data_IF_752323571327
#
_entry.id   IF_752323571327
#
_cell.length_a   1.000
_cell.length_b   1.000
_cell.length_c   1.000
_cell.angle_alpha   90.00
_cell.angle_beta   90.00
_cell.angle_gamma   90.00
#
_symmetry.space_group_name_H-M   'P 1'
#
loop_
_entity.id
_entity.type
_entity.pdbx_description
1 polymer ?
#
# COMPACT_ATOMS: atom_id res chain seq x y z
N UNK A 1 -16.80 -16.97 32.39
CA UNK A 1 -16.10 -16.02 31.56
C UNK A 1 -15.94 -16.53 30.31
N UNK A 2 -17.14 -16.80 29.05
CA UNK A 2 -17.06 -17.73 28.21
C UNK A 2 -15.64 -16.77 27.54
N UNK A 3 -14.76 -17.88 26.93
CA UNK A 3 -13.67 -18.01 26.25
C UNK A 3 -14.39 -17.61 25.04
N UNK A 4 -14.17 -16.25 24.30
CA UNK A 4 -14.31 -16.04 22.71
C UNK A 4 -13.49 -16.55 22.11
N UNK A 5 -13.77 -18.15 21.58
CA UNK A 5 -13.32 -18.97 20.81
C UNK A 5 -12.97 -18.13 19.38
N UNK A 6 -11.18 -17.61 19.47
CA UNK A 6 -11.27 -17.51 17.63
C UNK A 6 -11.59 -18.08 16.73
N UNK A 7 -12.18 -17.32 15.83
CA UNK A 7 -12.52 -17.81 14.77
C UNK A 7 -11.59 -18.48 13.51
N UNK A 8 -11.84 -19.58 13.44
CA UNK A 8 -11.29 -20.17 12.90
C UNK A 8 -10.88 -19.38 11.34
N UNK A 9 -9.97 -19.98 10.42
CA UNK A 9 -9.76 -19.19 8.81
C UNK A 9 -10.56 -20.52 8.27
N UNK A 10 -11.22 -20.29 7.12
CA UNK A 10 -11.57 -21.64 5.56
C UNK A 10 -10.15 -21.27 5.41
N UNK A 11 -10.08 -22.79 5.00
CA UNK A 11 -8.71 -23.74 4.39
C UNK A 11 -8.73 -24.56 3.59
N UNK A 12 -7.97 -25.00 2.48
CA UNK A 12 -7.70 -26.20 2.12
C UNK A 12 -6.35 -27.11 2.32
N UNK A 13 -6.15 -28.66 2.34
CA UNK A 13 -5.46 -28.80 2.00
C UNK A 13 -5.16 -29.79 1.29
N UNK A 14 -3.65 -29.85 0.72
CA UNK A 14 -3.38 -30.75 -0.54
C UNK A 14 -2.13 -31.99 -0.26
N UNK A 15 -2.14 -32.87 -0.79
CA UNK A 15 -0.94 -33.50 -0.99
C UNK A 15 -1.31 -34.48 0.34
N UNK A 16 0.34 -35.38 0.50
CA UNK A 16 0.07 -36.67 1.68
C UNK A 16 -0.07 -35.83 3.14
N UNK A 17 -0.59 -36.78 3.80
CA UNK A 17 -1.07 -36.23 5.22
C UNK A 17 0.07 -36.43 6.26
N UNK A 18 0.95 -37.37 6.28
CA UNK A 18 2.10 -37.17 6.74
C UNK A 18 3.00 -36.67 6.36
N UNK A 19 3.38 -35.32 4.91
CA UNK A 19 4.20 -34.63 4.90
C UNK A 19 4.31 -33.84 6.35
N UNK A 20 5.28 -32.67 5.83
CA UNK A 20 5.53 -31.62 6.14
C UNK A 20 4.29 -30.86 5.57
N UNK A 21 4.10 -30.00 6.77
CA UNK A 21 3.22 -29.05 6.55
C UNK A 21 3.49 -27.56 5.61
N UNK A 22 3.28 -27.14 4.14
CA UNK A 22 3.92 -25.66 3.68
C UNK A 22 2.66 -24.74 3.37
N UNK A 23 2.98 -23.67 4.09
CA UNK A 23 1.59 -22.92 4.76
C UNK A 23 1.32 -21.61 3.08
N UNK A 24 0.68 -21.41 2.34
CA UNK A 24 0.62 -20.78 1.39
C UNK A 24 -0.55 -19.46 2.10
N UNK A 25 -0.17 -18.21 1.77
CA UNK A 25 -0.55 -17.26 1.94
C UNK A 25 -1.22 -16.30 1.24
N UNK A 26 -2.38 -15.98 1.27
CA UNK A 26 -3.07 -15.16 -0.08
C UNK A 26 -2.58 -13.60 -0.16
N UNK A 27 -1.81 -12.78 -1.35
CA UNK A 27 -2.18 -11.20 -0.89
C UNK A 27 -3.62 -10.77 -0.71
N UNK A 28 -3.87 -9.72 -0.43
CA UNK A 28 -5.04 -8.87 -0.63
C UNK A 28 -6.00 -8.74 -1.42
N UNK A 29 -7.23 -9.14 -1.52
CA UNK A 29 -8.50 -8.91 -2.35
C UNK A 29 -8.09 -10.45 -3.50
N UNK A 30 -7.64 -11.55 -2.88
CA UNK A 30 -7.22 -12.64 -3.63
C UNK A 30 -7.69 -13.65 -2.68
N UNK A 31 -7.93 -14.98 -3.62
CA UNK A 31 -8.54 -16.16 -2.45
C UNK A 31 -6.96 -17.07 -2.75
N UNK A 32 -6.99 -18.76 -1.99
CA UNK A 32 -6.37 -19.50 -1.94
C UNK A 32 -6.07 -19.85 -3.41
N UNK A 33 -6.73 -19.31 -4.60
CA UNK A 33 -6.36 -20.33 -5.96
C UNK A 33 -6.01 -19.50 -6.89
N UNK A 34 -5.09 -18.29 -6.45
CA UNK A 34 -4.03 -17.46 -6.94
C UNK A 34 -2.46 -18.87 -6.78
N UNK A 35 -2.58 -19.61 -5.51
CA UNK A 35 -2.16 -21.05 -5.71
C UNK A 35 -1.91 -21.88 -6.33
N UNK A 36 -3.18 -22.14 -7.30
CA UNK A 36 -3.40 -23.26 -7.70
C UNK A 36 -2.54 -23.79 -8.94
N UNK A 37 -1.49 -23.25 -9.46
CA UNK A 37 -0.64 -23.64 -10.52
C UNK A 37 0.49 -23.99 -10.00
N UNK A 38 0.66 -23.83 -8.54
CA UNK A 38 2.05 -24.27 -7.18
C UNK A 38 1.93 -25.33 -7.29
N UNK A 39 0.04 -25.79 -7.34
CA UNK A 39 -0.06 -26.70 -6.12
C UNK A 39 0.63 -28.42 -6.39
N UNK A 40 -0.02 -28.19 -7.97
CA UNK A 40 0.74 -30.08 -8.56
C UNK A 40 2.01 -30.46 -7.89
N UNK A 41 3.00 -29.62 -7.92
CA UNK A 41 4.36 -29.83 -8.01
C UNK A 41 4.26 -29.74 -6.27
N UNK A 42 4.17 -28.86 -5.57
CA UNK A 42 4.27 -28.39 -4.03
C UNK A 42 3.77 -29.75 -3.41
N UNK A 43 2.64 -30.60 -3.84
CA UNK A 43 1.73 -31.39 -2.97
C UNK A 43 2.85 -32.80 -2.84
N UNK A 44 3.78 -33.00 -4.06
CA UNK A 44 4.23 -34.35 -4.36
C UNK A 44 5.38 -34.16 -2.85
N UNK A 45 5.88 -33.60 -2.26
CA UNK A 45 6.58 -32.85 -1.34
C UNK A 45 6.24 -33.00 0.47
N UNK A 46 5.28 -31.85 0.12
CA UNK A 46 4.59 -31.40 1.40
C UNK A 46 3.04 -31.33 1.27
N UNK A 47 2.94 -31.55 2.49
CA UNK A 47 0.83 -31.13 2.45
C UNK A 47 0.46 -29.51 2.68
N UNK A 48 0.05 -29.58 1.49
CA UNK A 48 -0.16 -27.69 1.28
C UNK A 48 -1.04 -27.46 1.71
N UNK A 49 -1.50 -26.17 3.16
CA UNK A 49 -2.35 -25.92 3.47
C UNK A 49 -2.61 -24.40 2.49
N UNK A 50 -3.58 -24.01 2.03
CA UNK A 50 -4.09 -22.25 1.59
C UNK A 50 -5.39 -22.30 2.27
N UNK A 51 -5.39 -21.14 2.30
CA UNK A 51 -6.47 -20.25 3.29
C UNK A 51 -6.69 -19.06 2.81
N UNK A 52 -8.07 -18.84 2.68
CA UNK A 52 -8.53 -17.24 2.19
C UNK A 52 -8.69 -16.41 3.65
N UNK A 53 -8.33 -15.48 3.35
CA UNK A 53 -8.29 -13.88 4.28
C UNK A 53 -9.93 -14.06 4.87
N UNK A 54 -10.23 -13.32 5.81
CA UNK A 54 -11.35 -13.09 6.47
C UNK A 54 -12.28 -12.50 5.54
N UNK A 55 -13.44 -12.92 5.24
CA UNK A 55 -14.14 -12.15 4.44
C UNK A 55 -14.11 -12.35 2.75
N UNK A 56 -12.75 -13.32 2.24
CA UNK A 56 -12.54 -13.36 0.87
C UNK A 56 -13.21 -14.61 0.60
N UNK A 57 -13.40 -14.61 -1.09
CA UNK A 57 -13.37 -16.18 -1.03
C UNK A 57 -14.41 -16.67 -0.83
N UNK A 58 -15.68 -16.11 -0.29
CA UNK A 58 -16.62 -16.80 0.37
C UNK A 58 -16.43 -17.21 1.93
N UNK A 59 -15.52 -17.28 2.60
CA UNK A 59 -14.63 -17.11 3.97
C UNK A 59 -15.82 -16.34 5.06
N UNK A 60 -15.84 -16.94 6.02
CA UNK A 60 -17.04 -15.99 6.83
C UNK A 60 -16.42 -14.36 7.19
N UNK A 61 -17.18 -13.51 6.91
CA UNK A 61 -16.54 -11.87 7.42
C UNK A 61 -16.56 -11.58 9.01
N UNK A 62 -15.70 -12.15 9.12
CA UNK A 62 -14.81 -11.05 10.50
C UNK A 62 -13.80 -10.22 10.19
N UNK A 63 -13.90 -9.43 10.34
CA UNK A 63 -12.46 -8.53 10.33
C UNK A 63 -11.63 -8.55 11.56
N UNK A 64 -10.34 -8.79 10.87
CA UNK A 64 -9.11 -8.55 11.57
C UNK A 64 -8.12 -6.57 11.61
N UNK A 65 -8.32 -6.81 12.89
CA UNK A 65 -7.77 -4.98 13.11
C UNK A 65 -5.97 -4.61 13.09
N UNK A 66 -5.47 -5.80 12.56
CA UNK A 66 -3.87 -6.51 12.71
C UNK A 66 -3.13 -7.49 11.91
N UNK A 67 -2.26 -7.00 11.27
CA UNK A 67 -1.53 -8.31 10.63
C UNK A 67 -1.04 -9.57 11.69
N UNK A 68 -1.14 -9.13 13.18
CA UNK A 68 -0.96 -10.15 14.47
C UNK A 68 -2.30 -10.43 14.65
N UNK A 69 -3.61 -9.76 14.44
CA UNK A 69 -4.99 -10.59 14.40
C UNK A 69 -4.72 -11.91 13.56
N UNK A 70 -4.64 -11.74 12.57
CA UNK A 70 -4.20 -12.84 11.12
C UNK A 70 -3.35 -13.65 11.91
N UNK A 71 -2.43 -13.43 11.95
CA UNK A 71 -1.42 -14.67 12.50
C UNK A 71 -1.83 -15.61 13.75
N UNK A 72 -2.38 -14.56 14.56
CA UNK A 72 -3.01 -15.41 16.13
C UNK A 72 -4.31 -16.17 15.28
N UNK A 73 -5.13 -15.86 14.67
CA UNK A 73 -6.11 -16.45 13.88
C UNK A 73 -5.64 -17.78 13.21
N UNK A 74 -4.48 -17.85 12.10
CA UNK A 74 -3.99 -18.76 11.49
C UNK A 74 -3.12 -19.90 12.43
N UNK A 75 -2.24 -19.39 13.37
CA UNK A 75 -2.03 -20.35 14.58
C UNK A 75 -3.12 -21.05 15.29
N UNK A 76 -4.21 -20.33 15.48
CA UNK A 76 -5.62 -20.80 16.17
C UNK A 76 -6.07 -22.32 15.14
N UNK A 77 -5.88 -21.67 14.28
CA UNK A 77 -6.41 -23.07 13.04
C UNK A 77 -5.37 -24.09 12.99
N UNK A 78 -4.35 -23.85 12.68
CA UNK A 78 -3.13 -24.75 12.62
C UNK A 78 -3.21 -25.44 13.82
N UNK A 79 -3.01 -25.18 15.00
CA UNK A 79 -3.66 -25.98 16.32
C UNK A 79 -4.65 -26.60 16.50
N UNK A 80 -5.55 -26.15 16.12
CA UNK A 80 -6.76 -27.24 15.72
C UNK A 80 -6.50 -28.71 14.93
N UNK A 81 -5.35 -28.33 14.04
CA UNK A 81 -5.06 -29.24 12.92
C UNK A 81 -3.78 -30.08 13.64
N UNK A 82 -3.37 -29.87 14.92
CA UNK A 82 -2.13 -30.32 15.70
C UNK A 82 -0.63 -30.06 14.73
N UNK A 83 -0.88 -29.09 13.93
CA UNK A 83 0.30 -28.62 13.29
C UNK A 83 1.09 -27.41 13.64
N UNK A 84 2.12 -28.30 14.33
CA UNK A 84 3.36 -27.99 15.25
C UNK A 84 4.36 -27.20 14.64
N UNK A 85 4.71 -27.61 14.08
CA UNK A 85 6.22 -26.46 13.05
C UNK A 85 5.72 -26.53 11.49
N UNK A 86 5.73 -25.90 10.66
CA UNK A 86 5.71 -25.56 9.21
C UNK A 86 6.80 -25.02 8.64
N UNK A 87 6.47 -24.89 7.55
CA UNK A 87 6.78 -23.91 6.08
C UNK A 87 6.06 -22.66 6.06
N UNK A 88 6.61 -22.19 5.77
CA UNK A 88 5.46 -20.60 5.24
C UNK A 88 6.01 -20.18 4.21
N UNK A 89 4.86 -19.57 2.95
CA UNK A 89 5.48 -18.61 1.69
C UNK A 89 3.99 -17.83 1.81
N UNK A 90 4.20 -16.67 2.11
CA UNK A 90 3.14 -15.75 1.51
C UNK A 90 3.17 -14.79 0.67
N UNK A 91 2.44 -14.17 -0.29
CA UNK A 91 2.39 -13.43 -1.09
C UNK A 91 1.93 -11.82 -0.79
N UNK A 92 2.26 -10.84 -0.36
CA UNK A 92 2.05 -9.08 -0.55
C UNK A 92 1.22 -9.21 1.47
N UNK A 93 0.43 -8.97 1.41
CA UNK A 93 -0.58 -9.36 2.92
C UNK A 93 0.00 -10.85 3.84
N UNK A 94 -0.44 -11.01 2.82
CA UNK A 94 0.50 -13.18 3.37
C UNK A 94 1.57 -12.95 3.96
N UNK A 95 2.41 -12.19 2.91
CA UNK A 95 4.30 -11.79 3.75
C UNK A 95 4.21 -11.19 4.41
N UNK A 96 3.21 -10.42 4.91
CA UNK A 96 3.46 -9.70 6.55
C UNK A 96 3.28 -10.52 7.51
N UNK A 97 1.95 -11.37 6.93
CA UNK A 97 1.16 -12.27 8.01
C UNK A 97 2.92 -13.33 8.40
N UNK A 98 3.61 -14.11 7.46
CA UNK A 98 4.34 -14.63 7.13
C UNK A 98 5.85 -14.15 8.31
N UNK A 99 5.91 -12.52 8.29
CA UNK A 99 7.22 -12.07 8.61
C UNK A 99 6.27 -11.45 10.27
N UNK A 100 5.60 -11.57 10.58
CA UNK A 100 4.42 -11.45 11.90
C UNK A 100 4.73 -12.67 12.59
N UNK A 101 4.33 -14.43 11.96
CA UNK A 101 5.18 -15.53 12.00
C UNK A 101 6.09 -15.65 12.81
N UNK A 102 7.30 -15.12 11.87
CA UNK A 102 8.56 -15.88 12.15
C UNK A 102 9.32 -14.39 13.31
N UNK A 103 8.54 -13.56 13.79
CA UNK A 103 9.16 -12.58 14.56
C UNK A 103 8.75 -12.84 16.09
N UNK A 104 7.36 -13.53 15.94
CA UNK A 104 6.25 -13.94 17.45
C UNK A 104 6.53 -15.16 17.47
N UNK A 105 6.59 -15.83 16.74
CA UNK A 105 6.78 -17.23 17.02
C UNK A 105 7.57 -18.07 16.01
N UNK A 106 9.04 -17.74 16.41
CA UNK A 106 10.30 -18.45 15.51
C UNK A 106 10.05 -19.66 15.62
N UNK A 107 10.16 -20.01 16.58
CA UNK A 107 10.11 -21.98 16.65
C UNK A 107 8.83 -22.65 16.05
N UNK A 108 7.73 -21.99 15.35
CA UNK A 108 6.92 -22.60 14.61
C UNK A 108 7.21 -22.10 13.31
N UNK A 109 8.34 -21.86 12.44
CA UNK A 109 8.20 -21.11 11.13
C UNK A 109 9.88 -22.28 10.66
N UNK A 110 9.90 -23.21 10.26
CA UNK A 110 10.82 -23.95 10.01
C UNK A 110 11.60 -23.05 8.79
N UNK A 111 10.82 -22.46 8.04
CA UNK A 111 11.65 -21.71 6.78
C UNK A 111 10.72 -21.13 6.23
N UNK A 112 11.07 -19.81 5.56
CA UNK A 112 10.32 -18.67 5.08
C UNK A 112 10.58 -18.17 3.82
N UNK A 113 9.55 -18.01 2.61
CA UNK A 113 9.38 -17.15 1.51
C UNK A 113 8.39 -15.83 1.77
N UNK A 114 9.21 -14.96 1.66
CA UNK A 114 8.42 -13.33 1.56
C UNK A 114 8.20 -13.01 0.16
N UNK A 115 7.15 -13.35 -0.77
CA UNK A 115 6.77 -12.61 -1.92
C UNK A 115 6.13 -12.09 -2.16
N UNK A 116 6.26 -10.56 -3.11
CA UNK A 116 5.48 -9.51 -3.41
C UNK A 116 5.16 -9.32 -2.12
N UNK A 117 6.44 -8.85 -0.76
CA UNK A 117 5.97 -8.63 0.40
C UNK A 117 7.25 -7.17 0.66
N UNK A 118 6.89 -6.29 2.02
CA UNK A 118 7.88 -5.27 2.01
C UNK A 118 7.80 -5.53 3.74
N UNK A 119 8.29 -4.63 4.38
CA UNK A 119 8.66 -4.37 5.60
C UNK A 119 7.97 -3.66 6.22
N UNK A 120 7.23 -2.68 5.74
CA UNK A 120 6.19 -1.80 5.74
C UNK A 120 5.29 -1.10 4.55
N UNK A 121 3.86 -1.57 4.43
CA UNK A 121 3.60 -0.87 3.14
C UNK A 121 2.95 0.35 3.02
N UNK A 122 3.43 0.74 1.89
CA UNK A 122 2.66 2.73 1.74
C UNK A 122 2.61 3.08 2.58
N UNK A 123 2.01 4.36 2.50
CA UNK A 123 1.46 5.09 3.68
C UNK A 123 0.22 4.80 4.38
N UNK A 124 0.01 4.78 5.13
CA UNK A 124 -1.30 4.59 6.16
C UNK A 124 -2.24 5.72 5.51
N UNK A 125 -2.05 6.81 5.14
CA UNK A 125 -2.69 7.55 4.43
C UNK A 125 -3.74 7.15 3.18
N UNK A 126 -2.69 6.59 2.10
CA UNK A 126 -3.09 5.49 1.27
C UNK A 126 -4.48 4.46 1.12
N UNK A 127 -4.08 3.37 2.54
CA UNK A 127 -5.00 2.68 2.76
C UNK A 127 -6.35 2.92 3.32
N UNK A 128 -5.92 4.12 4.30
CA UNK A 128 -7.17 5.08 5.13
C UNK A 128 -7.82 5.42 3.42
N UNK A 129 -7.30 6.07 2.27
CA UNK A 129 -8.26 6.47 1.63
C UNK A 129 -8.79 5.02 0.69
N UNK A 130 -8.15 4.29 0.64
CA UNK A 130 -8.89 2.76 0.03
C UNK A 130 -10.07 2.53 0.86
N UNK A 131 -9.87 2.73 1.60
CA UNK A 131 -10.97 2.14 3.42
C UNK A 131 -11.58 3.21 2.67
N UNK A 132 -11.55 4.84 2.99
CA UNK A 132 -12.80 5.53 2.38
C UNK A 132 -13.44 5.21 0.70
N UNK A 133 -12.54 4.99 -0.41
CA UNK A 133 -13.45 4.57 -1.42
C UNK A 133 -14.46 3.16 -1.54
N UNK A 134 -13.91 2.42 -0.47
CA UNK A 134 -14.72 0.97 -0.67
C UNK A 134 -15.89 1.36 0.43
N UNK A 135 -15.67 2.35 1.43
CA UNK A 135 -17.20 2.43 1.81
C UNK A 135 -18.41 3.10 1.59
N UNK A 136 -17.57 4.21 0.72
CA UNK A 136 -18.71 4.76 -0.45
C UNK A 136 -18.80 3.94 -2.10
N UNK A 137 -17.63 3.32 -2.41
CA UNK A 137 -18.49 2.86 -3.42
C UNK A 137 -18.25 1.09 -3.56
N UNK A 138 -18.46 0.37 -2.66
CA UNK A 138 -17.95 -0.64 -2.41
C UNK A 138 -16.69 -1.32 -2.98
N UNK A 139 -16.30 -2.37 -3.26
CA UNK A 139 -15.09 -3.10 -4.00
C UNK A 139 -15.00 -2.84 -5.36
N UNK A 140 -15.60 -2.01 -6.35
CA UNK A 140 -16.14 -2.20 -7.81
C UNK A 140 -14.43 -1.50 -8.33
N UNK A 141 -14.91 -0.30 -7.60
CA UNK A 141 -13.48 0.80 -8.46
C UNK A 141 -12.03 0.05 -7.93
N UNK A 142 -11.72 -0.21 -7.02
CA UNK A 142 -10.84 -1.67 -6.74
C UNK A 142 -10.39 -2.47 -7.37
N UNK A 143 -11.18 -3.35 -7.60
CA UNK A 143 -11.07 -4.38 -8.80
C UNK A 143 -11.23 -4.31 -9.85
N UNK A 144 -11.50 -3.23 -10.40
CA UNK A 144 -11.42 -3.14 -12.03
C UNK A 144 -9.59 -2.15 -12.06
N UNK A 145 -9.30 -1.45 -11.52
CA UNK A 145 -7.55 -1.20 -11.01
C UNK A 145 -6.42 -2.45 -10.98
N UNK A 146 -7.18 -3.15 -9.62
CA UNK A 146 -6.44 -4.13 -9.45
C UNK A 146 -5.67 -4.60 -10.61
N UNK A 147 -5.85 -5.85 -11.47
CA UNK A 147 -5.03 -6.09 -12.60
C UNK A 147 -4.14 -5.26 -13.13
N UNK A 148 -3.68 -3.98 -13.33
CA UNK A 148 -2.74 -3.06 -13.71
C UNK A 148 -1.73 -2.97 -12.42
N UNK A 149 -2.18 -3.11 -11.51
CA UNK A 149 -1.06 -3.42 -10.41
C UNK A 149 -0.38 -4.82 -10.27
N UNK A 150 -1.36 -5.70 -10.16
CA UNK A 150 -1.12 -7.12 -10.16
C UNK A 150 -0.35 -8.06 -11.21
N UNK A 151 -0.13 -7.32 -12.58
CA UNK A 151 0.24 -7.99 -13.92
C UNK A 151 0.81 -6.94 -15.10
N UNK A 152 2.12 -7.60 -15.16
CA UNK A 152 2.44 -6.99 -16.39
C UNK A 152 1.17 -6.27 -17.78
N UNK A 153 1.73 -5.32 -17.98
CA UNK A 153 0.83 -5.02 -19.53
C UNK A 153 1.08 -6.19 -20.52
N UNK A 154 2.04 -6.52 -20.20
CA UNK A 154 1.89 -8.00 -21.58
C UNK A 154 1.09 -9.14 -21.28
N UNK A 155 1.79 -9.43 -19.99
CA UNK A 155 0.81 -10.73 -19.78
C UNK A 155 -1.21 -10.05 -19.61
N UNK A 156 -1.05 -9.01 -19.03
CA UNK A 156 -2.63 -8.63 -18.78
C UNK A 156 -3.74 -8.21 -20.10
N UNK A 157 -2.35 -7.76 -21.44
CA UNK A 157 -3.12 -7.87 -22.87
C UNK A 157 -2.98 -9.40 -23.43
N UNK A 158 -2.92 -10.04 -23.04
CA UNK A 158 -2.25 -12.17 -23.26
C UNK A 158 -3.27 -12.96 -22.62
N UNK A 159 -3.50 -12.59 -21.17
CA UNK A 159 -4.84 -13.44 -20.75
C UNK A 159 -5.39 -12.64 -19.98
N UNK A 160 -6.52 -12.73 -21.12
CA UNK A 160 -7.78 -11.31 -20.75
C UNK A 160 -9.10 -12.47 -19.19
N UNK A 161 -8.58 -13.53 -19.50
CA UNK A 161 -9.72 -14.79 -18.80
C UNK A 161 -8.95 -14.46 -17.15
N UNK A 162 -7.73 -14.20 -17.09
CA UNK A 162 -6.93 -14.59 -15.41
C UNK A 162 -7.05 -12.62 -14.91
N UNK A 163 -7.27 -12.28 -16.05
CA UNK A 163 -7.13 -10.56 -15.71
C UNK A 163 -9.04 -10.33 -14.91
N UNK A 164 -9.73 -10.91 -15.66
CA UNK A 164 -11.17 -10.64 -15.13
C UNK A 164 -11.38 -11.73 -14.11
N UNK A 165 -10.76 -12.83 -13.68
CA UNK A 165 -10.87 -13.39 -13.00
C UNK A 165 -10.36 -12.69 -11.81
N UNK A 166 -9.33 -12.24 -11.94
CA UNK A 166 -8.52 -11.41 -10.65
C UNK A 166 -9.87 -10.14 -9.96
N UNK A 167 -10.16 -9.46 -10.87
CA UNK A 167 -11.65 -8.70 -10.78
C UNK A 167 -12.10 -9.20 -9.98
N UNK A 168 -12.80 -10.37 -10.47
CA UNK A 168 -13.88 -11.35 -9.46
C UNK A 168 -13.15 -11.21 -8.36
N UNK A 169 -12.12 -11.59 -7.87
CA UNK A 169 -12.11 -12.39 -6.65
C UNK A 169 -11.84 -10.80 -5.60
N UNK A 170 -11.28 -9.76 -6.27
CA UNK A 170 -11.79 -8.31 -5.30
C UNK A 170 -12.84 -8.10 -5.32
N UNK A 171 -14.08 -8.52 -6.37
CA UNK A 171 -15.24 -7.76 -6.13
C UNK A 171 -15.93 -8.34 -5.44
N UNK A 172 -15.71 -9.99 -5.34
CA UNK A 172 -16.50 -11.03 -4.33
C UNK A 172 -15.94 -11.00 -2.65
N UNK A 173 -15.08 -9.73 -2.50
CA UNK A 173 -14.61 -9.80 -1.02
C UNK A 173 -15.31 -8.69 -0.41
N UNK A 174 -15.81 -9.44 0.97
CA UNK A 174 -16.13 -8.53 1.65
C UNK A 174 -16.23 -7.07 1.91
N UNK A 175 -16.61 -6.13 2.21
CA UNK A 175 -16.23 -4.53 1.99
C UNK A 175 -15.47 -4.50 3.23
N UNK A 176 -16.13 -4.41 4.50
CA UNK A 176 -15.38 -4.60 5.74
C UNK A 176 -14.41 -5.42 5.91
N UNK A 177 -14.14 -6.28 5.88
CA UNK A 177 -12.97 -7.36 6.37
C UNK A 177 -11.93 -6.73 4.96
N UNK A 178 -12.33 -6.55 4.14
CA UNK A 178 -11.09 -5.69 2.76
C UNK A 178 -10.50 -4.26 3.07
N UNK A 179 -11.38 -3.64 3.76
CA UNK A 179 -10.97 -2.28 4.87
C UNK A 179 -9.95 -2.89 5.78
N UNK A 180 -10.87 -3.37 6.32
CA UNK A 180 -9.73 -3.54 7.91
C UNK A 180 -8.85 -4.37 7.68
N UNK A 181 -8.44 -5.07 6.51
CA UNK A 181 -7.36 -5.74 5.82
C UNK A 181 -6.00 -4.42 5.36
N UNK A 182 -6.57 -3.47 4.52
CA UNK A 182 -5.83 -2.19 4.90
C UNK A 182 -5.35 -1.30 5.83
N UNK A 183 -6.23 -1.37 6.80
CA UNK A 183 -5.92 -0.87 7.86
C UNK A 183 -4.58 -1.42 8.79
N UNK A 184 -4.95 -2.82 8.39
CA UNK A 184 -3.96 -4.01 9.55
C UNK A 184 -2.93 -3.61 8.61
N UNK A 185 -2.58 -3.42 7.05
CA UNK A 185 -1.28 -3.36 6.50
C UNK A 185 -0.78 -1.68 6.78
N UNK A 186 -1.38 -0.83 7.02
CA UNK A 186 -1.35 0.55 7.15
C UNK A 186 -0.51 1.12 8.41
N UNK A 187 -0.60 -0.23 9.35
CA UNK A 187 0.07 0.03 10.30
C UNK A 187 0.68 -1.59 10.78
N UNK A 188 1.29 -1.80 10.09
CA UNK A 188 2.00 -2.42 9.73
C UNK A 188 3.79 -2.55 9.70
N UNK A 189 4.66 -2.10 10.70
CA UNK A 189 5.72 -1.98 10.33
C UNK A 189 6.87 -3.03 11.17
N UNK A 190 7.66 -3.22 10.39
CA UNK A 190 8.87 -4.52 10.95
C UNK A 190 10.14 -3.69 10.93
N UNK A 191 10.18 -2.60 10.22
CA UNK A 191 11.45 -2.40 9.53
C UNK A 191 12.60 -2.64 10.91
N UNK A 192 12.25 -2.22 11.85
CA UNK A 192 13.22 -2.23 12.84
C UNK A 192 13.51 -3.63 13.78
N UNK A 193 12.87 -4.61 13.11
CA UNK A 193 12.67 -5.92 13.72
C UNK A 193 13.31 -6.99 12.37
N UNK A 194 13.30 -6.81 11.79
CA UNK A 194 14.10 -7.54 10.75
C UNK A 194 14.90 -8.42 11.14
N UNK A 195 16.13 -7.83 11.91
CA UNK A 195 17.20 -8.43 12.12
C UNK A 195 16.91 -9.74 13.40
N UNK A 196 16.01 -10.01 13.82
CA UNK A 196 15.01 -10.84 14.95
C UNK A 196 14.30 -11.94 13.89
N UNK A 197 14.28 -12.06 12.91
CA UNK A 197 13.98 -13.36 11.64
C UNK A 197 15.33 -14.12 11.74
N UNK A 198 14.84 -15.43 12.44
CA UNK A 198 16.17 -16.43 12.13
C UNK A 198 15.75 -17.31 11.58
N UNK A 199 14.38 -17.88 10.99
CA UNK A 199 14.56 -18.60 9.74
C UNK A 199 14.86 -18.21 8.24
N UNK A 200 15.52 -19.39 7.74
CA UNK A 200 16.26 -19.13 6.45
C UNK A 200 15.13 -18.33 5.59
N UNK A 201 15.42 -17.42 4.89
CA UNK A 201 14.97 -16.94 4.34
C UNK A 201 15.10 -16.62 2.67
N UNK A 202 13.90 -16.65 1.97
CA UNK A 202 13.86 -16.45 0.52
C UNK A 202 12.76 -15.24 1.05
N UNK A 203 13.01 -14.02 0.21
CA UNK A 203 12.83 -13.07 -0.72
C UNK A 203 12.14 -13.18 -2.14
N UNK A 204 11.33 -13.12 -2.51
CA UNK A 204 10.72 -13.42 -4.23
C UNK A 204 10.29 -11.65 -4.17
N UNK A 205 10.61 -11.52 -5.86
CA UNK A 205 9.80 -10.01 -6.17
C UNK A 205 9.74 -10.00 -7.56
N UNK A 206 8.63 -9.48 -8.51
CA UNK A 206 8.56 -9.24 -9.60
C UNK A 206 9.58 -8.08 -10.13
N UNK A 207 9.97 -8.32 -11.65
CA UNK A 207 11.39 -7.15 -11.62
C UNK A 207 10.19 -5.97 -12.23
N UNK A 208 9.10 -5.73 -12.23
CA UNK A 208 8.14 -4.86 -12.49
C UNK A 208 6.99 -4.75 -11.54
N UNK A 209 7.39 -4.52 -10.36
CA UNK A 209 6.22 -4.97 -9.49
C UNK A 209 6.74 -3.37 -9.01
N UNK A 210 5.83 -2.41 -8.69
CA UNK A 210 5.30 -1.51 -8.09
C UNK A 210 5.01 -1.11 -7.14
N UNK A 211 3.98 -1.97 -6.71
CA UNK A 211 3.40 -2.13 -5.56
C UNK A 211 4.73 -2.62 -3.90
N UNK A 212 5.64 -3.34 -4.16
CA UNK A 212 6.17 -3.61 -2.90
C UNK A 212 7.36 -4.30 -3.89
N UNK A 213 7.81 -3.52 -4.97
CA UNK A 213 8.59 -3.86 -5.78
C UNK A 213 10.20 -4.45 -5.51
N UNK A 214 11.57 -4.03 -6.38
CA UNK A 214 12.80 -4.58 -6.61
C UNK A 214 13.45 -3.80 -4.96
N UNK A 215 13.23 -2.58 -4.75
CA UNK A 215 13.86 -1.72 -3.72
C UNK A 215 13.34 -2.16 -2.19
N UNK A 216 11.88 -2.06 -1.96
CA UNK A 216 11.29 -2.76 -0.60
C UNK A 216 12.02 -4.17 -0.59
N UNK A 217 12.23 -5.47 -1.43
CA UNK A 217 12.52 -6.32 -1.47
C UNK A 217 14.28 -6.39 -1.06
N UNK A 218 14.79 -5.72 -1.60
CA UNK A 218 16.72 -5.36 -0.88
C UNK A 218 16.76 -4.80 -0.03
N UNK A 219 15.28 -4.34 0.61
CA UNK A 219 15.22 -3.84 2.13
C UNK A 219 14.96 -5.09 3.37
N UNK A 220 13.94 -5.79 2.97
CA UNK A 220 14.10 -7.35 3.50
C UNK A 220 15.18 -8.00 3.78
N UNK A 221 15.59 -8.06 2.70
CA UNK A 221 17.30 -9.10 2.26
C UNK A 221 18.83 -8.48 3.35
N UNK A 222 18.41 -6.78 3.46
CA UNK A 222 19.32 -6.07 4.03
C UNK A 222 19.01 -6.18 5.41
N UNK A 223 17.96 -6.54 5.84
CA UNK A 223 17.28 -6.95 7.22
C UNK A 223 17.52 -7.95 8.07
N UNK A 224 17.39 -9.05 6.84
CA UNK A 224 17.13 -10.33 7.42
C UNK A 224 18.14 -10.79 7.17
N UNK A 225 18.80 -11.71 8.45
CA UNK A 225 20.19 -12.40 8.30
C UNK A 225 19.83 -13.56 7.52
N UNK A 226 20.49 -14.19 6.57
CA UNK A 226 21.04 -14.99 5.55
C UNK A 226 19.71 -15.09 4.75
N UNK A 227 18.99 -13.63 4.37
CA UNK A 227 17.91 -14.11 3.46
C UNK A 227 18.71 -13.89 2.23
N UNK A 228 18.26 -14.59 1.33
CA UNK A 228 18.14 -14.83 -0.14
C UNK A 228 17.21 -13.91 -1.66
N UNK A 229 17.22 -13.15 -2.13
CA UNK A 229 16.78 -12.55 -3.30
C UNK A 229 16.58 -13.16 -4.67
N UNK A 230 15.35 -13.26 -4.71
CA UNK A 230 14.98 -13.93 -6.77
C UNK A 230 14.13 -12.97 -7.01
N UNK A 231 14.99 -12.62 -7.89
CA UNK A 231 13.70 -11.33 -8.81
C UNK A 231 13.65 -12.15 -9.77
N UNK A 232 12.11 -11.73 -10.04
CA UNK A 232 11.55 -12.74 -11.51
C UNK A 232 11.15 -11.86 -12.41
N UNK A 233 12.01 -12.35 -13.70
CA UNK A 233 11.69 -11.18 -14.90
C UNK A 233 10.57 -11.34 -15.42
N UNK A 234 9.95 -10.25 -15.77
CA UNK A 234 8.86 -10.14 -16.93
C UNK A 234 7.43 -10.64 -15.57
N UNK A 235 7.62 -10.12 -14.15
CA UNK A 235 6.66 -10.36 -13.12
C UNK A 235 6.40 -8.96 -12.76
N UNK A 236 4.75 -8.53 -12.36
CA UNK A 236 4.53 -7.48 -11.52
C UNK A 236 4.03 -8.49 -9.81
N UNK A 237 3.26 -7.99 -9.54
CA UNK A 237 2.71 -7.80 -7.86
C UNK A 237 2.48 -9.26 -7.68
N UNK A 238 1.59 -9.64 -8.59
CA UNK A 238 1.24 -11.03 -8.78
C UNK A 238 1.51 -12.78 -9.60
N UNK A 239 3.24 -12.18 -8.85
CA UNK A 239 4.25 -13.09 -9.83
C UNK A 239 3.62 -14.69 -9.51
N UNK A 240 3.63 -15.29 -8.49
CA UNK A 240 2.78 -16.98 -8.03
C UNK A 240 1.66 -16.88 -9.14
N UNK A 241 0.78 -16.08 -10.29
CA UNK A 241 0.09 -16.14 -11.10
C UNK A 241 0.66 -15.80 -12.45
N UNK A 242 1.71 -15.20 -12.54
CA UNK A 242 2.11 -14.61 -13.67
C UNK A 242 3.22 -14.85 -14.44
N UNK A 243 4.11 -15.61 -13.60
CA UNK A 243 4.94 -16.70 -13.77
C UNK A 243 5.17 -17.77 -13.02
N UNK A 244 4.14 -18.78 -12.75
CA UNK A 244 4.02 -19.88 -11.51
C UNK A 244 4.66 -20.85 -12.10
N UNK A 245 5.37 -21.05 -13.16
CA UNK A 245 6.85 -22.19 -13.42
C UNK A 245 7.92 -21.88 -12.75
N UNK A 246 8.20 -20.44 -12.44
CA UNK A 246 9.66 -20.07 -12.21
C UNK A 246 9.07 -19.61 -10.85
N UNK A 247 8.12 -19.36 -10.08
CA UNK A 247 7.89 -19.35 -8.85
C UNK A 247 7.89 -20.88 -8.00
N UNK A 248 7.28 -21.75 -8.51
CA UNK A 248 6.97 -23.22 -8.04
C UNK A 248 9.09 -23.50 -8.42
N UNK A 249 9.66 -23.05 -9.36
CA UNK A 249 11.02 -24.21 -9.34
C UNK A 249 11.97 -23.21 -7.64
N UNK A 250 11.35 -21.66 -7.61
CA UNK A 250 12.58 -21.37 -6.57
C UNK A 250 11.82 -21.76 -5.75
N UNK A 251 10.49 -22.03 -4.89
CA UNK A 251 9.43 -22.19 -3.67
C UNK A 251 10.20 -23.93 -3.60
N UNK A 252 9.78 -24.89 -4.35
CA UNK A 252 10.64 -26.13 -4.44
C UNK A 252 11.69 -25.94 -3.80
N UNK A 253 13.23 -25.42 -4.33
CA UNK A 253 14.49 -25.49 -4.46
C UNK A 253 14.40 -24.58 -2.95
N UNK A 254 13.60 -23.89 -2.65
CA UNK A 254 14.08 -23.07 -0.81
C UNK A 254 13.64 -24.01 0.02
N UNK A 255 12.56 -24.58 0.16
CA UNK A 255 11.97 -25.40 1.08
C UNK A 255 12.58 -26.95 1.47
N UNK A 256 13.09 -27.49 -0.03
CA UNK A 256 13.80 -28.54 -0.09
C UNK A 256 15.22 -28.38 0.29
N UNK A 257 15.94 -27.18 0.06
CA UNK A 257 17.30 -27.16 0.97
C UNK A 257 17.42 -26.88 1.99
N UNK A 258 16.40 -25.66 2.44
CA UNK A 258 16.34 -24.75 3.72
C UNK A 258 15.71 -25.98 5.27
N UNK A 259 14.74 -26.85 4.23
CA UNK A 259 13.80 -27.79 5.32
C UNK A 259 13.91 -29.19 5.90
N UNK A 260 15.34 -29.42 5.60
CA UNK A 260 15.46 -30.69 5.87
C UNK A 260 15.00 -31.51 7.08
N UNK A 261 14.38 -32.39 7.46
CA UNK A 261 14.52 -33.08 8.86
C UNK A 261 16.01 -32.90 9.50
N UNK A 262 15.97 -33.07 10.62
CA UNK A 262 17.18 -33.57 11.46
C UNK A 262 16.84 -35.19 11.42
N UNK A 263 17.49 -36.05 10.63
CA UNK A 263 17.49 -36.78 10.42
C UNK A 263 18.32 -37.05 11.81
N UNK A 264 17.52 -38.21 12.50
CA UNK A 264 18.42 -38.70 14.21
C UNK A 264 19.72 -39.50 13.83
N UNK A 265 20.48 -38.32 13.97
CA UNK A 265 22.43 -38.67 14.21
C UNK A 265 22.41 -37.80 15.57
N UNK A 266 22.37 -38.42 17.01
CA UNK A 266 22.57 -38.01 18.32
C UNK A 266 23.63 -37.15 18.62
N UNK A 267 23.60 -36.07 18.00
CA UNK A 267 24.60 -34.96 18.58
C UNK A 267 23.86 -33.68 19.15
N UNK A 268 23.92 -33.78 20.39
CA UNK A 268 23.33 -32.76 21.51
C UNK A 268 24.37 -31.16 20.56
N UNK A 269 23.18 -30.51 20.59
CA UNK A 269 23.61 -29.27 20.15
C UNK A 269 24.19 -28.50 21.57
N UNK A 270 25.39 -28.42 21.51
CA UNK A 270 26.01 -27.64 22.37
C UNK A 270 25.63 -26.40 22.44
N UNK A 271 25.61 -25.68 23.53
CA UNK A 271 24.66 -24.33 23.95
C UNK A 271 26.05 -22.85 23.53
N UNK A 272 25.53 -22.14 22.54
CA UNK A 272 26.42 -21.23 22.68
C UNK A 272 26.95 -20.12 23.69
N UNK A 273 28.07 -20.10 23.75
CA UNK A 273 28.68 -19.20 25.21
C UNK A 273 27.66 -17.64 25.27
N UNK A 274 27.68 -17.32 26.53
CA UNK A 274 27.13 -16.16 26.22
C UNK A 274 27.96 -14.98 25.85
N UNK A 275 27.98 -14.12 25.15
CA UNK A 275 28.09 -13.45 25.06
C UNK A 275 27.89 -11.73 25.78
N UNK A 276 29.12 -11.17 26.12
CA UNK A 276 29.05 -10.48 27.58
C UNK A 276 29.03 -8.40 26.02
N UNK A 277 27.78 -7.46 26.84
CA UNK A 277 27.69 -6.37 25.91
C UNK A 277 28.69 -5.87 26.31
N UNK A 278 29.25 -5.66 25.34
CA UNK A 278 30.44 -4.19 25.25
C UNK A 278 29.30 -2.95 24.87
N UNK A 279 29.32 -2.08 26.00
CA UNK A 279 28.57 -0.48 25.65
C UNK A 279 29.12 -0.07 24.90
N UNK A 280 28.42 0.51 23.76
CA UNK A 280 29.07 1.10 22.82
C UNK A 280 29.24 2.83 23.90
N UNK A 281 30.24 3.96 22.95
CA UNK A 281 30.25 4.97 23.32
C UNK A 281 28.69 5.84 23.02
N UNK A 282 28.25 6.57 23.89
CA UNK A 282 27.23 7.31 23.40
C UNK A 282 26.95 8.51 22.24
N UNK A 283 26.20 8.13 21.73
CA UNK A 283 26.15 9.11 20.12
C UNK A 283 25.86 10.57 20.65
N UNK A 284 26.33 11.59 19.59
CA UNK A 284 26.66 12.98 19.68
C UNK A 284 25.30 13.36 19.98
N UNK A 285 24.98 14.59 20.29
CA UNK A 285 23.59 15.23 21.00
C UNK A 285 23.22 15.78 19.85
N UNK A 286 21.38 15.22 19.35
CA UNK A 286 20.82 15.53 18.70
C UNK A 286 19.97 16.70 18.68
N UNK A 287 20.28 17.74 17.38
CA UNK A 287 19.87 18.83 17.38
C UNK A 287 18.27 18.76 17.07
N UNK A 288 17.50 20.22 17.77
CA UNK A 288 16.50 19.56 18.71
C UNK A 288 15.34 19.27 17.09
N UNK A 289 14.42 18.32 16.38
CA UNK A 289 13.54 17.86 15.90
C UNK A 289 12.30 18.93 16.45
N UNK A 290 12.29 19.88 15.47
CA UNK A 290 11.15 21.10 15.61
C UNK A 290 9.94 20.28 16.27
N UNK A 291 9.49 20.75 17.37
CA UNK A 291 8.61 20.03 18.00
C UNK A 291 7.02 20.01 17.90
N UNK A 292 6.03 19.27 17.44
CA UNK A 292 5.11 19.65 17.08
C UNK A 292 4.37 20.11 18.26
N UNK A 293 4.02 21.13 18.21
CA UNK A 293 3.61 22.14 19.19
C UNK A 293 2.01 21.67 19.39
N UNK A 294 1.69 22.03 20.64
CA UNK A 294 0.23 21.52 20.82
C UNK A 294 -0.80 22.01 19.99
N UNK A 295 -1.68 21.01 19.35
CA UNK A 295 -2.46 21.15 18.66
C UNK A 295 -3.51 22.08 19.84
N UNK A 296 -3.68 23.60 19.37
CA UNK A 296 -4.62 24.33 19.74
C UNK A 296 -6.45 23.94 19.54
N UNK A 297 -6.72 23.36 20.71
CA UNK A 297 -7.81 23.34 21.01
C UNK A 297 -9.01 24.05 19.78
N UNK A 298 -10.15 23.52 18.72
CA UNK A 298 -10.93 24.64 17.94
C UNK A 298 -12.21 24.47 18.79
N UNK A 299 -12.17 26.03 19.09
CA UNK A 299 -13.81 26.39 19.51
C UNK A 299 -14.83 25.70 19.23
N UNK A 300 -15.67 25.13 20.09
CA UNK A 300 -16.84 24.67 19.55
C UNK A 300 -17.95 25.11 18.82
N UNK A 301 -18.30 24.79 17.76
CA UNK A 301 -19.57 25.39 16.56
C UNK A 301 -20.08 26.11 16.72
N UNK A 302 -19.71 27.63 17.58
CA UNK A 302 -20.93 28.52 17.06
C UNK A 302 -21.63 28.33 15.64
N UNK A 303 -22.56 29.10 15.01
CA UNK A 303 -23.53 28.89 13.77
C UNK A 303 -22.65 29.53 13.10
N UNK A 304 -22.29 27.74 11.95
CA UNK A 304 -21.27 28.67 11.05
C UNK A 304 -21.69 29.78 10.20
N UNK A 305 -20.83 30.68 9.47
CA UNK A 305 -21.32 31.58 8.60
C UNK A 305 -21.79 30.89 7.17
N UNK A 306 -22.76 31.16 6.21
CA UNK A 306 -22.87 30.13 5.17
C UNK A 306 -21.72 29.77 4.25
N UNK A 307 -21.45 28.25 4.29
CA UNK A 307 -20.25 27.95 4.05
C UNK A 307 -20.18 28.00 2.29
N UNK A 308 -21.32 28.26 1.26
CA UNK A 308 -21.48 28.64 0.09
C UNK A 308 -20.83 29.97 0.19
N UNK A 309 -21.14 31.15 0.79
CA UNK A 309 -20.88 31.94 0.22
C UNK A 309 -19.68 32.75 1.13
N UNK A 310 -18.99 32.09 2.40
CA UNK A 310 -17.34 31.74 2.76
C UNK A 310 -16.87 31.52 0.99
N UNK A 311 -17.46 30.09 0.68
CA UNK A 311 -16.46 29.60 -0.25
C UNK A 311 -16.17 30.71 -1.70
N UNK A 312 -17.48 31.31 -1.94
CA UNK A 312 -17.57 31.94 -3.57
C UNK A 312 -16.76 33.20 -2.93
N UNK A 313 -16.33 33.73 -1.86
CA UNK A 313 -15.90 34.77 -1.62
C UNK A 313 -14.27 34.29 -1.64
N UNK A 314 -13.89 33.51 -1.19
CA UNK A 314 -12.34 33.00 -1.13
C UNK A 314 -12.28 32.40 -3.19
N UNK A 315 -13.35 31.98 -3.78
CA UNK A 315 -13.40 31.30 -4.57
C UNK A 315 -12.91 32.75 -5.80
N UNK A 316 -13.50 33.43 -5.32
CA UNK A 316 -13.63 34.76 -6.48
C UNK A 316 -12.32 35.55 -6.07
N UNK A 317 -11.17 35.50 -4.15
CA UNK A 317 -10.73 36.46 -4.00
C UNK A 317 -9.22 35.50 -4.56
N UNK A 318 -9.04 33.87 -5.04
CA UNK A 318 -8.18 32.92 -5.49
C UNK A 318 -8.16 32.94 -6.90
N UNK A 319 -9.28 32.70 -7.68
CA UNK A 319 -9.59 32.45 -9.28
C UNK A 319 -9.80 33.76 -9.87
N UNK A 320 -10.35 34.80 -9.51
CA UNK A 320 -11.13 36.49 -9.89
C UNK A 320 -12.62 36.10 -10.03
N UNK A 321 -13.07 37.19 -10.17
CA UNK A 321 -14.34 37.48 -10.65
C UNK A 321 -14.68 37.18 -11.47
N UNK A 322 -14.10 37.37 -12.94
CA UNK A 322 -14.68 37.24 -14.13
C UNK A 322 -14.95 35.86 -14.48
N UNK A 323 -13.76 34.99 -14.13
CA UNK A 323 -13.85 33.31 -13.92
C UNK A 323 -14.85 32.98 -13.19
N UNK A 324 -15.09 33.30 -12.05
CA UNK A 324 -16.07 32.73 -11.32
C UNK A 324 -17.40 32.71 -11.87
N UNK A 325 -17.70 34.35 -12.37
CA UNK A 325 -18.92 34.59 -12.77
C UNK A 325 -19.15 34.02 -14.60
N UNK A 326 -18.06 34.14 -14.94
CA UNK A 326 -18.35 32.69 -16.03
C UNK A 326 -18.58 31.52 -15.62
N UNK A 327 -17.90 30.63 -15.09
CA UNK A 327 -18.45 29.65 -14.40
C UNK A 327 -19.85 29.50 -14.14
N UNK A 328 -20.50 30.24 -13.25
CA UNK A 328 -22.02 29.98 -12.67
C UNK A 328 -22.63 30.87 -13.68
N UNK A 329 -22.48 31.64 -14.68
CA UNK A 329 -22.96 31.87 -15.82
C UNK A 329 -23.54 30.57 -16.92
N UNK A 330 -22.73 30.03 -16.35
CA UNK A 330 -22.26 28.49 -17.82
C UNK A 330 -22.94 27.15 -17.03
N UNK A 331 -23.15 27.35 -15.93
CA UNK A 331 -23.85 26.35 -15.20
C UNK A 331 -25.38 26.14 -15.41
N UNK A 332 -25.60 25.23 -16.02
CA UNK A 332 -26.74 24.86 -16.31
C UNK A 332 -27.49 23.80 -14.83
N UNK A 333 -28.87 22.76 -15.79
CA UNK A 333 -28.90 21.90 -14.20
C UNK A 333 -28.40 20.53 -14.69
N UNK A 334 -26.90 20.54 -14.83
CA UNK A 334 -26.28 19.61 -15.45
C UNK A 334 -25.22 19.66 -14.41
N UNK A 335 -24.42 20.65 -14.40
CA UNK A 335 -23.14 21.38 -13.74
C UNK A 335 -23.13 22.12 -12.60
N UNK A 336 -24.51 22.68 -12.37
CA UNK A 336 -24.99 23.01 -11.00
C UNK A 336 -24.79 22.94 -9.70
N UNK A 337 -25.30 21.41 -9.70
CA UNK A 337 -25.25 20.79 -8.29
C UNK A 337 -23.47 20.09 -7.80
N UNK A 338 -22.82 20.85 -8.90
CA UNK A 338 -21.11 20.65 -8.84
C UNK A 338 -20.29 21.52 -8.62
N UNK A 339 -21.05 22.74 -9.14
CA UNK A 339 -20.56 24.52 -8.87
C UNK A 339 -21.04 24.83 -7.26
N UNK A 340 -21.93 24.52 -7.10
CA UNK A 340 -22.14 24.36 -5.67
C UNK A 340 -21.71 23.69 -4.73
N UNK A 341 -21.24 22.23 -4.90
CA UNK A 341 -20.43 21.09 -4.04
C UNK A 341 -18.81 21.81 -4.24
N UNK A 342 -18.31 22.17 -5.40
CA UNK A 342 -16.70 22.35 -5.38
C UNK A 342 -16.63 23.84 -4.69
N UNK A 343 -17.91 25.03 -4.64
CA UNK A 343 -17.69 25.87 -4.11
C UNK A 343 -18.05 26.19 -2.09
N UNK A 344 -18.69 25.19 -2.14
CA UNK A 344 -18.84 24.95 -0.45
C UNK A 344 -17.87 24.19 0.19
N UNK A 345 -17.22 23.06 -0.82
CA UNK A 345 -16.03 21.93 -0.02
C UNK A 345 -14.69 22.68 -0.53
N UNK A 346 -14.09 22.54 -1.82
CA UNK A 346 -13.15 23.29 -1.95
C UNK A 346 -12.49 24.84 -1.29
N UNK A 347 -13.51 25.76 -1.18
CA UNK A 347 -13.34 27.30 -1.18
C UNK A 347 -13.64 27.22 0.41
N UNK A 348 -15.01 26.97 0.41
CA UNK A 348 -15.61 27.55 1.77
C UNK A 348 -14.98 26.47 2.91
N UNK A 349 -14.46 25.68 2.48
CA UNK A 349 -13.93 24.32 3.76
C UNK A 349 -12.27 24.19 3.76
N UNK A 350 -11.87 24.07 2.40
CA UNK A 350 -10.31 23.31 2.65
C UNK A 350 -9.60 24.88 2.30
N UNK A 351 -9.92 25.85 1.27
CA UNK A 351 -9.03 27.09 0.97
C UNK A 351 -9.17 27.85 2.36
N UNK A 352 -10.59 28.12 2.60
CA UNK A 352 -10.76 29.10 3.97
C UNK A 352 -9.96 28.55 5.29
N UNK A 353 -9.34 27.22 5.50
CA UNK A 353 -8.86 27.03 6.76
C UNK A 353 -7.88 27.70 7.46
N UNK A 354 -7.52 27.84 8.31
CA UNK A 354 -6.27 27.85 9.19
C UNK A 354 -5.22 27.11 9.06
N UNK A 355 -4.22 27.45 8.91
CA UNK A 355 -2.66 26.14 8.72
C UNK A 355 -1.90 26.37 7.89
N UNK A 356 -2.51 26.87 6.82
CA UNK A 356 -1.50 27.02 5.54
C UNK A 356 -1.85 28.11 4.95
N UNK A 357 -1.23 29.05 4.61
CA UNK A 357 -1.19 30.48 3.70
C UNK A 357 -1.68 30.33 2.12
N UNK A 358 -2.62 31.30 1.59
CA UNK A 358 -2.75 30.99 0.06
C UNK A 358 -1.54 30.63 -0.78
N UNK A 359 -0.58 31.49 -0.11
CA UNK A 359 0.97 30.89 -0.74
C UNK A 359 1.29 29.59 -0.96
N UNK A 360 1.23 29.06 0.05
CA UNK A 360 1.67 27.98 0.44
C UNK A 360 0.79 26.68 -0.61
N UNK A 361 -0.40 27.00 -0.10
CA UNK A 361 -1.84 26.38 -1.13
C UNK A 361 -1.63 26.34 -2.32
N UNK A 362 -0.60 27.71 -2.60
CA UNK A 362 -0.85 27.80 -4.56
C UNK A 362 0.51 26.87 -4.82
N UNK A 363 1.42 26.85 -4.41
CA UNK A 363 2.51 26.10 -3.90
C UNK A 363 2.20 24.64 -4.69
N UNK A 364 1.37 23.81 -3.70
CA UNK A 364 0.88 22.60 -3.42
C UNK A 364 -0.12 22.06 -4.71
N UNK A 365 -0.88 23.36 -5.01
CA UNK A 365 -2.16 23.05 -6.19
C UNK A 365 -1.12 23.06 -7.61
N UNK A 366 0.05 23.99 -7.56
CA UNK A 366 0.54 24.01 -8.57
C UNK A 366 0.94 22.16 -8.95
N UNK A 367 1.78 21.97 -7.95
CA UNK A 367 2.54 21.02 -8.14
C UNK A 367 1.54 19.39 -7.97
N UNK A 368 0.42 19.47 -7.39
CA UNK A 368 -0.65 18.33 -7.87
C UNK A 368 -1.10 18.35 -9.17
N UNK A 369 -1.57 19.50 -9.81
CA UNK A 369 -1.95 19.63 -11.29
C UNK A 369 -0.76 19.33 -11.95
N UNK A 370 0.63 19.53 -11.75
CA UNK A 370 1.32 18.57 -12.63
C UNK A 370 1.79 17.57 -12.29
N UNK A 371 1.51 17.05 -11.03
CA UNK A 371 1.57 15.65 -10.90
C UNK A 371 0.13 14.62 -11.86
N UNK A 372 -0.85 15.41 -11.85
CA UNK A 372 -1.78 14.47 -12.37
C UNK A 372 -2.24 14.70 -13.69
N UNK A 373 -1.13 15.87 -14.56
CA UNK A 373 -1.28 16.26 -15.66
C UNK A 373 -2.55 17.35 -16.17
N UNK A 374 -3.08 17.74 -15.47
CA UNK A 374 -3.89 18.83 -15.40
C UNK A 374 -3.55 19.94 -15.93
N UNK A 375 -3.06 20.03 -17.12
CA UNK A 375 -2.37 21.49 -17.57
C UNK A 375 -3.84 22.56 -17.94
N UNK A 376 -4.96 22.01 -18.18
CA UNK A 376 -5.90 23.23 -17.94
C UNK A 376 -6.15 24.01 -17.09
N UNK A 377 -5.98 23.14 -15.70
CA UNK A 377 -6.12 23.67 -14.34
C UNK A 377 -5.28 24.22 -14.26
N UNK A 378 -4.23 23.88 -14.66
CA UNK A 378 -2.67 24.52 -14.21
C UNK A 378 -2.74 25.68 -14.94
N UNK A 379 -2.91 26.44 -16.11
CA UNK A 379 -3.22 27.80 -16.55
C UNK A 379 -3.97 28.63 -15.11
N UNK A 380 -5.32 28.12 -14.85
CA UNK A 380 -5.86 29.03 -14.05
C UNK A 380 -5.17 28.98 -12.62
N UNK A 381 -4.78 28.22 -12.43
CA UNK A 381 -4.12 28.19 -10.83
C UNK A 381 -2.48 28.64 -10.83
N UNK A 382 -1.94 28.85 -11.93
CA UNK A 382 -0.48 29.93 -12.44
C UNK A 382 -1.46 31.35 -11.77
N UNK A 383 -2.38 31.67 -12.69
CA UNK A 383 -2.57 33.19 -12.73
C UNK A 383 -3.40 33.57 -10.70
N UNK A 384 -3.98 32.11 -10.27
CA UNK A 384 -3.63 32.04 -9.11
C UNK A 384 -3.28 32.02 -8.27
N UNK A 385 -2.24 31.61 -8.44
CA UNK A 385 -0.94 31.64 -7.41
C UNK A 385 0.05 33.26 -7.48
N UNK A 386 -0.22 33.96 -8.80
CA UNK A 386 0.35 35.19 -8.85
C UNK A 386 -0.66 35.89 -8.11
N UNK A 387 -1.48 36.46 -8.03
CA UNK A 387 -2.81 36.74 -7.05
C UNK A 387 -2.49 36.52 -6.33
N UNK A 388 -2.55 35.03 -5.07
CA UNK A 388 -1.73 34.98 -3.96
C UNK A 388 -0.60 35.50 -3.12
N UNK A 389 0.17 35.99 -4.46
CA UNK A 389 1.42 36.82 -4.23
C UNK A 389 2.40 35.87 -4.26
N UNK A 390 2.41 34.82 -4.76
CA UNK A 390 3.85 34.48 -5.60
C UNK A 390 3.84 35.18 -6.60
N UNK A 391 5.67 34.99 -6.54
CA UNK A 391 6.36 35.41 -7.80
C UNK A 391 6.35 34.87 -9.47
N UNK A 392 6.97 35.06 -10.06
CA UNK A 392 7.33 34.12 -11.70
C UNK A 392 8.04 33.06 -10.94
N UNK A 393 9.74 33.99 -10.68
CA UNK A 393 10.42 33.24 -10.09
C UNK A 393 9.93 32.17 -9.05
N UNK A 394 9.32 32.46 -7.87
CA UNK A 394 8.87 31.62 -7.19
C UNK A 394 7.69 30.20 -7.47
N UNK A 395 7.14 30.55 -8.42
CA UNK A 395 6.36 29.67 -9.60
C UNK A 395 7.39 28.60 -10.33
N UNK A 396 8.56 29.13 -10.55
CA UNK A 396 9.54 28.75 -11.74
C UNK A 396 10.12 27.04 -10.50
N UNK A 397 10.56 28.15 -9.44
CA UNK A 397 11.61 26.57 -8.48
C UNK A 397 10.31 25.70 -8.30
N UNK A 398 8.92 25.95 -7.84
CA UNK A 398 7.77 25.16 -7.56
C UNK A 398 7.78 24.22 -8.76
N UNK A 399 7.86 24.46 -10.05
CA UNK A 399 8.12 23.78 -11.05
C UNK A 399 9.28 22.82 -11.22
N UNK A 400 10.47 23.28 -11.05
CA UNK A 400 11.52 22.23 -11.05
C UNK A 400 11.92 21.24 -9.70
N UNK A 401 10.99 21.92 -8.96
CA UNK A 401 11.19 20.94 -7.95
C UNK A 401 9.80 19.61 -8.69
N UNK A 402 8.68 19.96 -8.93
CA UNK A 402 7.90 19.38 -9.48
C UNK A 402 8.73 18.22 -10.42
N UNK A 403 9.69 18.56 -11.10
CA UNK A 403 10.37 17.88 -11.99
C UNK A 403 11.32 16.77 -11.54
N UNK A 404 11.64 17.05 -10.39
CA UNK A 404 12.51 15.57 -9.71
C UNK A 404 11.29 14.36 -9.38
N UNK A 405 10.44 15.07 -8.69
CA UNK A 405 9.01 14.04 -8.42
C UNK A 405 8.29 13.41 -9.68
N UNK A 406 7.83 14.44 -10.22
CA UNK A 406 6.62 14.05 -11.34
C UNK A 406 7.99 13.68 -12.81
N UNK A 407 8.48 13.89 -13.38
CA UNK A 407 9.34 13.84 -14.30
C UNK A 407 9.36 14.96 -15.09
N UNK A 408 10.56 14.81 -15.93
CA UNK A 408 10.97 16.23 -17.00
C UNK A 408 9.68 16.40 -17.95
N UNK A 409 9.24 15.43 -18.41
CA UNK A 409 8.23 16.00 -19.28
C UNK A 409 6.48 16.67 -19.00
N UNK A 410 6.32 15.84 -17.94
CA UNK A 410 5.48 16.67 -17.08
C UNK A 410 5.46 17.87 -16.55
N UNK A 411 6.69 18.28 -15.97
CA UNK A 411 7.37 19.61 -15.78
C UNK A 411 7.54 20.22 -16.78
N UNK A 412 7.78 19.86 -18.49
CA UNK A 412 8.29 20.61 -19.43
C UNK A 412 6.61 21.16 -19.82
N UNK A 413 5.83 20.31 -19.92
CA UNK A 413 4.57 20.57 -20.37
C UNK A 413 3.85 22.06 -19.47
N UNK A 414 3.98 21.77 -17.75
CA UNK A 414 3.71 22.44 -17.16
C UNK A 414 4.54 24.21 -17.56
N UNK A 415 5.89 23.97 -17.25
CA UNK A 415 6.66 24.74 -17.68
C UNK A 415 6.10 25.54 -19.16
N UNK A 416 5.48 25.23 -20.00
CA UNK A 416 5.12 25.96 -21.02
C UNK A 416 3.44 26.50 -20.88
N UNK A 417 3.03 25.69 -20.34
CA UNK A 417 1.37 26.58 -20.23
C UNK A 417 1.87 27.96 -18.58
N UNK A 418 2.94 27.69 -17.89
CA UNK A 418 2.96 28.97 -16.73
C UNK A 418 3.62 29.84 -17.44
N UNK A 419 4.43 29.83 -17.99
CA UNK A 419 4.96 30.59 -18.97
C UNK A 419 3.75 31.66 -19.79
N UNK A 420 3.61 30.94 -20.45
CA UNK A 420 2.35 31.64 -21.79
C UNK A 420 1.94 32.38 -20.62
N UNK A 421 0.76 32.16 -19.22
CA UNK A 421 0.21 32.65 -18.46
C UNK A 421 1.27 33.91 -17.99
N UNK A 422 2.07 33.82 -16.98
CA UNK A 422 3.25 34.75 -16.49
C UNK A 422 3.48 35.79 -17.86
N UNK A 423 3.53 35.59 -19.16
CA UNK A 423 3.61 36.36 -20.10
C UNK A 423 2.29 37.19 -19.97
N UNK A 424 1.67 36.83 -20.12
CA UNK A 424 0.25 37.04 -20.18
C UNK A 424 -0.27 38.53 -19.11
N UNK A 425 0.34 37.83 -17.92
CA UNK A 425 0.14 38.91 -16.38
C UNK A 425 0.73 39.77 -16.21
N UNK A 426 2.18 39.74 -16.88
CA UNK A 426 3.42 40.51 -16.34
C UNK A 426 3.38 41.44 -17.99
N UNK A 427 3.02 41.14 -18.80
CA UNK A 427 3.04 41.95 -20.16
C UNK A 427 2.25 43.56 -20.19
N UNK A 428 2.51 44.61 -20.07
CA UNK A 428 1.56 45.55 -19.78
C UNK A 428 0.98 45.82 -21.41
N UNK A 429 -0.63 45.88 -20.79
CA UNK A 429 -1.36 46.13 -21.64
C UNK A 429 -1.21 47.90 -22.34
N UNK A 430 -1.33 47.54 -23.68
CA UNK A 430 -1.62 49.22 -24.41
C UNK A 430 -2.77 49.37 -24.71
#
# INVERSE_FOLDING_TARGET
MSETKTPALQYRLDGPDDAPVLILGPSLGTTWHMWDRQVPELARQWRVFRFDLPGHGGAPAHPAGSVADLATRLLATLDELGVQRFGYAGCSLGGAIGAELALRHPQRVASLALIAASPRFGTADEFRQRGVIVRSNGLDPIARTSPEHWFTSGFAAAQPAITDWAVQMVRTTDPGCYIAACEALASFDVRAELGSIGAPTLVLVGSDDQVTGPAQARTLVAGIPDARLAVVPAASHLAPVEQPAAVTDLLVRHFSTAWQPAYETGQHAIPAAPVKPVLAPPPPPVAPVAEIGPTEAQPEAAIRPDRHDMGLKVRREVLGDAHVDGALASADAFSGDFQEFITRYAWGEIWSRPGLDRRMRSCVTLTALVAGGHLDELAFHTRAALRNGLTADEIKEVLLQAAVYCGVPAANSAFKVAQAVIREETTPQE
#
